data_IF_827084738165
#
_entry.id   IF_827084738165
#
_cell.length_a   1.000
_cell.length_b   1.000
_cell.length_c   1.000
_cell.angle_alpha   90.00
_cell.angle_beta   90.00
_cell.angle_gamma   90.00
#
_symmetry.space_group_name_H-M   'P 1'
#
loop_
_entity.id
_entity.type
_entity.pdbx_description
1 polymer ?
#
# COMPACT_ATOMS: atom_id res chain seq x y z
N UNK A 1 -16.62 -23.22 -7.63
CA UNK A 1 -15.51 -23.10 -7.76
C UNK A 1 -15.08 -21.63 -8.57
N UNK A 2 -15.69 -20.49 -8.96
CA UNK A 2 -14.90 -19.63 -9.86
C UNK A 2 -14.67 -18.21 -9.20
N UNK A 3 -14.45 -17.92 -8.09
CA UNK A 3 -13.78 -17.06 -7.17
C UNK A 3 -12.34 -16.55 -6.83
N UNK A 4 -11.93 -17.64 -7.20
CA UNK A 4 -10.04 -18.06 -6.50
C UNK A 4 -9.14 -17.82 -8.10
N UNK A 5 -9.52 -17.58 -8.93
CA UNK A 5 -8.46 -17.02 -10.67
C UNK A 5 -8.50 -15.71 -10.36
N UNK A 6 -8.84 -14.80 -9.71
CA UNK A 6 -8.82 -13.32 -10.15
C UNK A 6 -7.51 -12.79 -8.99
N UNK A 7 -7.33 -11.89 -10.42
CA UNK A 7 -6.43 -10.73 -9.11
C UNK A 7 -7.12 -9.89 -8.55
N UNK A 8 -6.61 -9.01 -7.64
CA UNK A 8 -7.50 -8.57 -6.05
C UNK A 8 -6.88 -7.62 -5.53
N UNK A 9 -7.23 -6.65 -5.30
CA UNK A 9 -6.95 -5.92 -3.81
C UNK A 9 -7.33 -5.78 -2.75
N UNK A 10 -7.14 -6.24 -1.95
CA UNK A 10 -8.00 -6.36 -0.48
C UNK A 10 -7.57 -5.26 0.19
N UNK A 11 -8.02 -3.84 0.41
CA UNK A 11 -8.04 -2.86 1.17
C UNK A 11 -8.15 -2.89 2.36
N UNK A 12 -6.92 -3.46 3.28
CA UNK A 12 -6.72 -3.56 4.58
C UNK A 12 -7.26 -1.96 5.82
N UNK A 13 -6.59 -1.13 5.25
CA UNK A 13 -6.83 0.19 5.98
C UNK A 13 -6.86 1.30 4.67
N UNK A 14 -7.76 2.65 4.82
CA UNK A 14 -8.18 3.61 3.35
C UNK A 14 -7.74 4.68 4.13
N UNK A 15 -7.38 5.05 5.53
CA UNK A 15 -7.17 6.46 6.16
C UNK A 15 -5.86 6.60 6.00
N UNK A 16 -6.20 8.46 6.68
CA UNK A 16 -4.87 9.19 6.59
C UNK A 16 -3.81 8.82 7.73
N UNK A 17 -2.89 9.21 8.55
CA UNK A 17 -1.49 9.30 9.42
C UNK A 17 -2.81 9.16 10.71
N UNK A 18 -3.22 10.37 10.83
CA UNK A 18 -3.77 10.50 12.25
C UNK A 18 -5.66 10.18 11.80
N UNK A 19 -5.98 9.14 11.15
CA UNK A 19 -6.89 8.75 10.91
C UNK A 19 -7.82 7.66 12.22
N UNK A 20 -8.79 7.68 12.78
CA UNK A 20 -9.21 7.24 14.13
C UNK A 20 -10.43 6.37 13.94
N UNK A 21 -10.90 6.51 12.22
CA UNK A 21 -12.74 5.95 12.15
C UNK A 21 -12.09 4.62 11.48
N UNK A 22 -11.19 4.55 10.50
CA UNK A 22 -10.68 3.67 9.76
C UNK A 22 -9.18 3.59 10.07
N UNK A 23 -9.02 2.06 9.25
CA UNK A 23 -7.35 2.07 9.57
C UNK A 23 -6.53 2.72 8.67
N UNK A 24 -4.74 2.71 8.82
CA UNK A 24 -4.31 3.46 7.97
C UNK A 24 -3.89 2.90 6.94
N UNK A 25 -3.91 3.27 6.04
CA UNK A 25 -3.79 3.02 4.23
C UNK A 25 -2.30 1.82 4.44
N UNK A 26 -2.70 0.90 3.74
CA UNK A 26 -2.45 -0.61 3.55
C UNK A 26 -2.85 -1.60 2.71
N UNK A 27 -2.94 -2.30 2.09
CA UNK A 27 -3.40 -3.06 1.10
C UNK A 27 -2.90 -4.43 0.73
N UNK A 28 -3.32 -5.85 0.15
CA UNK A 28 -2.88 -6.20 -0.58
C UNK A 28 -3.03 -6.67 -1.64
N UNK A 29 -1.99 -6.87 -2.89
CA UNK A 29 -2.26 -7.50 -3.96
C UNK A 29 -1.83 -9.05 -4.26
N UNK A 30 -3.40 -9.31 -4.14
CA UNK A 30 -3.28 -11.00 -4.66
C UNK A 30 -3.32 -10.98 -5.75
N UNK A 31 -2.63 -12.25 -6.29
CA UNK A 31 -2.25 -12.82 -7.67
C UNK A 31 -3.02 -14.45 -7.57
N UNK A 32 -3.51 -15.15 -8.17
CA UNK A 32 -3.96 -17.17 -8.00
C UNK A 32 -2.43 -17.16 -6.83
N UNK A 33 -1.90 -17.14 -6.97
CA UNK A 33 -0.25 -17.50 -6.28
C UNK A 33 0.92 -17.09 -5.61
N UNK A 34 0.99 -15.71 -5.26
CA UNK A 34 0.88 -14.81 -4.66
C UNK A 34 0.01 -13.62 -3.97
N UNK A 35 0.69 -13.30 -2.82
CA UNK A 35 -0.05 -12.26 -1.55
C UNK A 35 1.13 -10.72 -1.39
N UNK A 36 1.22 -9.87 -2.14
CA UNK A 36 1.62 -8.98 -1.51
C UNK A 36 1.55 -8.02 -0.82
N UNK A 37 1.78 -7.83 0.67
CA UNK A 37 1.48 -7.00 1.41
C UNK A 37 2.34 -5.73 1.48
N UNK A 38 1.19 -4.46 0.88
CA UNK A 38 1.77 -2.87 1.31
C UNK A 38 1.47 -2.13 2.14
N UNK A 39 2.43 -1.91 2.78
CA UNK A 39 2.28 -1.28 4.06
C UNK A 39 2.09 -2.08 5.10
N UNK A 40 1.90 -1.36 6.59
CA UNK A 40 0.80 -2.45 7.35
C UNK A 40 0.16 -1.10 8.35
N UNK A 41 -0.08 0.05 7.94
CA UNK A 41 -0.50 0.99 9.04
C UNK A 41 0.15 0.85 10.32
N UNK A 42 -0.43 1.88 11.14
CA UNK A 42 0.16 2.49 12.45
C UNK A 42 0.54 1.54 13.51
N UNK A 43 -0.10 0.29 13.33
CA UNK A 43 0.48 -0.12 14.93
C UNK A 43 -0.63 -2.03 14.61
N UNK A 44 -0.60 -2.75 15.97
CA UNK A 44 -1.24 -3.77 16.24
C UNK A 44 -2.37 -3.77 15.76
N UNK A 45 -3.15 -3.02 14.99
CA UNK A 45 -4.44 -2.84 14.16
C UNK A 45 -4.75 -3.61 12.99
N UNK A 46 -3.07 -4.00 12.16
CA UNK A 46 -3.17 -4.80 11.02
C UNK A 46 -3.67 -6.30 11.69
N UNK A 47 -3.46 -6.62 12.88
CA UNK A 47 -3.80 -8.24 13.27
C UNK A 47 -5.18 -8.15 12.97
N UNK A 48 -5.88 -7.05 13.38
CA UNK A 48 -7.69 -7.23 13.45
C UNK A 48 -7.77 -6.93 11.92
N UNK A 49 -7.10 -6.16 11.18
CA UNK A 49 -7.64 -6.55 9.98
C UNK A 49 -7.27 -7.46 8.88
N UNK A 50 -6.35 -8.21 8.94
CA UNK A 50 -5.95 -9.35 8.64
C UNK A 50 -6.87 -10.51 8.95
N UNK A 51 -7.23 -10.46 10.37
CA UNK A 51 -8.12 -11.57 10.98
C UNK A 51 -9.58 -11.31 10.17
N UNK A 52 -10.24 -10.35 9.93
CA UNK A 52 -11.06 -9.81 9.85
C UNK A 52 -11.24 -10.32 7.96
N UNK A 53 -10.55 -10.00 7.52
CA UNK A 53 -9.73 -10.12 6.09
C UNK A 53 -10.09 -11.74 5.50
N UNK A 54 -9.76 -12.49 6.72
CA UNK A 54 -9.86 -13.82 6.95
C UNK A 54 -8.45 -14.30 6.11
N UNK A 55 -7.18 -13.45 6.22
CA UNK A 55 -6.11 -13.64 5.63
C UNK A 55 -5.37 -14.11 6.76
N UNK A 56 -4.85 -15.53 6.56
CA UNK A 56 -3.81 -16.07 7.38
C UNK A 56 -2.43 -15.43 7.09
N UNK A 57 -1.41 -14.50 8.66
CA UNK A 57 -0.02 -14.44 7.68
C UNK A 57 0.73 -15.43 7.05
N UNK A 58 0.38 -16.51 7.51
CA UNK A 58 0.66 -18.34 6.61
C UNK A 58 1.02 -18.19 5.30
N UNK A 59 -0.20 -17.24 5.07
CA UNK A 59 -0.39 -17.94 3.25
C UNK A 59 -0.04 -16.13 2.74
N UNK A 60 0.57 -15.18 3.35
CA UNK A 60 0.77 -14.20 2.52
C UNK A 60 2.38 -14.92 2.83
N UNK A 61 2.33 -15.42 1.69
CA UNK A 61 4.06 -16.29 1.31
C UNK A 61 5.06 -15.07 1.37
N UNK A 62 5.59 -14.70 1.61
CA UNK A 62 7.11 -14.54 1.80
C UNK A 62 6.80 -13.02 1.41
N UNK A 63 6.40 -11.81 1.28
CA UNK A 63 6.13 -10.83 0.69
C UNK A 63 5.62 -9.25 1.24
N UNK A 64 6.36 -8.92 1.89
CA UNK A 64 6.01 -7.02 2.14
C UNK A 64 7.00 -6.03 1.80
N UNK A 65 6.27 -5.22 1.09
CA UNK A 65 6.51 -3.86 0.44
C UNK A 65 6.08 -3.16 1.05
N UNK A 66 7.31 -2.07 1.63
CA UNK A 66 7.40 -0.81 2.44
C UNK A 66 7.55 0.48 1.74
N UNK A 67 6.59 1.35 1.59
CA UNK A 67 6.56 2.57 0.53
C UNK A 67 7.38 3.34 1.03
N UNK A 68 7.51 3.47 2.96
CA UNK A 68 8.22 4.78 3.30
C UNK A 68 8.05 4.34 4.48
N UNK A 69 9.01 5.15 5.78
CA UNK A 69 9.10 5.17 7.17
C UNK A 69 8.04 5.55 8.42
N UNK A 70 6.74 6.28 7.65
CA UNK A 70 6.12 7.09 8.50
C UNK A 70 5.40 6.37 9.36
N UNK A 71 4.99 6.62 10.64
CA UNK A 71 4.50 5.95 11.49
C UNK A 71 3.01 5.16 11.35
N UNK A 72 2.45 5.14 10.24
CA UNK A 72 1.19 4.98 9.19
C UNK A 72 1.22 4.00 8.55
N UNK A 73 2.67 3.89 7.91
CA UNK A 73 2.95 2.94 7.55
C UNK A 73 3.84 1.82 8.09
N UNK A 74 4.65 1.89 8.69
CA UNK A 74 5.85 0.92 9.30
C UNK A 74 5.85 0.53 10.61
N UNK A 75 4.60 0.91 11.57
CA UNK A 75 4.51 0.45 12.71
C UNK A 75 3.66 -0.57 12.79
N UNK A 76 2.67 -1.07 11.94
CA UNK A 76 2.50 -2.51 11.52
C UNK A 76 3.38 -3.39 11.24
N UNK A 77 4.20 -3.36 10.32
CA UNK A 77 4.97 -3.95 9.77
C UNK A 77 6.20 -4.96 11.01
N UNK A 78 6.05 -3.86 12.15
CA UNK A 78 6.55 -4.14 13.00
C UNK A 78 5.69 -5.70 13.67
N UNK A 79 4.36 -5.33 14.00
CA UNK A 79 3.66 -6.67 14.50
C UNK A 79 3.87 -7.49 13.48
N UNK A 80 3.63 -7.48 12.26
CA UNK A 80 3.97 -8.62 11.01
C UNK A 80 4.83 -9.33 11.07
N UNK A 81 6.61 -8.65 11.11
CA UNK A 81 7.67 -9.27 11.67
C UNK A 81 7.28 -9.96 12.73
N UNK A 82 7.07 -9.51 14.20
CA UNK A 82 6.85 -10.36 15.14
C UNK A 82 5.88 -11.47 15.05
N UNK A 83 5.13 -11.42 14.33
CA UNK A 83 3.69 -12.80 14.35
C UNK A 83 4.54 -13.79 13.22
N UNK A 84 5.08 -12.89 12.02
CA UNK A 84 6.22 -14.12 11.48
C UNK A 84 7.50 -14.76 12.10
N UNK A 85 7.57 -14.02 12.89
CA UNK A 85 9.32 -15.00 13.57
C UNK A 85 8.33 -15.64 14.68
N UNK A 86 7.42 -15.53 15.38
CA UNK A 86 6.54 -16.22 16.10
C UNK A 86 6.46 -18.10 15.20
N UNK A 87 5.36 -17.34 13.97
CA UNK A 87 5.12 -18.66 12.85
C UNK A 87 6.58 -19.77 12.79
N UNK A 88 7.53 -18.82 12.69
CA UNK A 88 8.53 -19.86 11.96
C UNK A 88 9.68 -20.36 13.10
N UNK A 89 9.52 -19.68 14.89
CA UNK A 89 9.85 -20.74 15.86
C UNK A 89 8.89 -21.35 16.00
N UNK A 90 7.71 -21.77 15.56
CA UNK A 90 6.54 -22.41 16.14
C UNK A 90 7.01 -23.87 14.73
N UNK A 91 7.29 -23.27 13.51
CA UNK A 91 7.30 -24.34 12.67
C UNK A 91 5.88 -24.74 12.33
N UNK A 92 4.99 -23.45 12.02
CA UNK A 92 4.01 -23.37 11.49
C UNK A 92 3.52 -22.27 10.09
N UNK A 93 5.53 -21.98 9.55
CA UNK A 93 5.76 -20.79 8.90
C UNK A 93 6.81 -21.51 7.91
N UNK A 94 6.93 -21.89 6.96
CA UNK A 94 8.02 -22.88 6.15
C UNK A 94 8.85 -21.36 5.25
N UNK A 95 10.42 -21.53 4.82
CA UNK A 95 10.61 -20.80 4.42
C UNK A 95 10.98 -19.38 4.57
N UNK A 96 11.29 -18.19 3.84
CA UNK A 96 11.85 -16.79 4.29
C UNK A 96 10.39 -16.33 4.27
N UNK A 97 10.52 -14.86 4.31
CA UNK A 97 10.00 -13.51 4.80
C UNK A 97 10.62 -12.75 4.46
N UNK A 98 10.18 -11.95 3.27
CA UNK A 98 11.07 -11.18 3.04
C UNK A 98 10.21 -9.67 3.01
N UNK A 99 10.90 -8.98 3.49
CA UNK A 99 10.37 -7.43 3.35
C UNK A 99 11.32 -6.41 2.73
N UNK A 100 10.28 -6.00 1.15
CA UNK A 100 11.28 -5.44 0.49
C UNK A 100 10.98 -3.56 0.73
N UNK A 101 11.76 -2.53 0.69
CA UNK A 101 11.45 -1.16 0.97
C UNK A 101 13.09 -0.82 0.72
N UNK A 102 13.32 1.13 0.34
CA UNK A 102 14.15 1.35 -0.07
C UNK A 102 15.40 1.67 1.37
N UNK A 103 16.61 1.72 1.32
CA UNK A 103 17.29 1.75 2.85
C UNK A 103 16.90 2.60 4.14
N UNK A 104 16.28 3.58 3.67
CA UNK A 104 16.09 4.13 5.42
C UNK A 104 14.81 3.41 6.08
N UNK A 105 14.03 3.26 4.94
CA UNK A 105 12.78 2.33 6.15
C UNK A 105 13.01 0.94 6.40
N UNK A 106 13.92 0.10 5.61
CA UNK A 106 14.49 -1.07 6.39
C UNK A 106 15.22 -0.68 7.52
N UNK A 107 16.33 0.44 7.39
CA UNK A 107 17.04 0.74 9.05
C UNK A 107 16.22 1.06 9.85
N UNK A 108 14.81 1.93 9.47
CA UNK A 108 13.92 2.28 11.04
C UNK A 108 12.86 0.48 11.16
N UNK A 109 12.47 -0.13 10.59
CA UNK A 109 12.12 -0.96 10.61
C UNK A 109 12.97 -1.98 11.33
N UNK A 110 14.11 -2.44 11.38
CA UNK A 110 15.13 -3.44 12.04
C UNK A 110 15.79 -2.70 12.82
N UNK A 111 16.05 -1.31 13.26
CA UNK A 111 15.82 -0.55 14.13
C UNK A 111 14.78 -1.07 15.62
N UNK A 112 13.99 -0.51 15.10
CA UNK A 112 12.66 -0.68 15.68
C UNK A 112 12.27 -1.79 16.43
N UNK A 113 12.23 -3.18 15.23
CA UNK A 113 12.53 -4.51 15.84
C UNK A 113 13.22 -5.02 17.04
N UNK A 114 14.50 -4.71 16.51
CA UNK A 114 15.67 -4.92 17.51
C UNK A 114 15.54 -4.52 18.98
N UNK A 115 15.12 -3.14 19.22
CA UNK A 115 14.92 -2.23 20.47
C UNK A 115 13.32 -2.84 21.16
N UNK A 116 12.13 -3.87 20.15
CA UNK A 116 11.31 -3.85 20.84
C UNK A 116 10.90 -5.05 21.00
N UNK A 117 11.04 -6.14 20.05
CA UNK A 117 10.86 -7.23 20.23
C UNK A 117 12.40 -8.67 20.70
N UNK A 118 11.09 -9.58 21.05
CA UNK A 118 12.08 -10.11 22.03
C UNK A 118 13.56 -10.64 21.33
N UNK A 119 14.61 -11.39 21.70
CA UNK A 119 15.49 -11.51 21.11
C UNK A 119 15.69 -12.89 20.39
N UNK A 120 14.92 -13.85 20.69
CA UNK A 120 14.71 -14.98 19.82
C UNK A 120 14.00 -15.13 18.44
N UNK A 121 13.25 -13.67 18.67
CA UNK A 121 12.68 -13.12 16.72
C UNK A 121 14.00 -12.27 16.08
N UNK A 122 14.49 -11.20 16.93
CA UNK A 122 15.29 -10.40 16.40
C UNK A 122 16.08 -10.96 15.48
N UNK A 123 17.13 -12.24 16.32
CA UNK A 123 17.71 -13.29 15.85
C UNK A 123 17.20 -14.38 14.36
N UNK A 124 16.06 -13.91 14.16
CA UNK A 124 15.75 -14.71 12.63
C UNK A 124 15.85 -13.16 11.67
N UNK A 125 16.18 -11.94 12.04
CA UNK A 125 16.88 -11.32 11.33
C UNK A 125 17.37 -11.32 10.19
N UNK A 126 18.19 -11.40 8.83
CA UNK A 126 18.95 -11.40 8.10
C UNK A 126 19.17 -12.96 7.75
N UNK A 127 18.02 -13.72 8.45
CA UNK A 127 18.28 -15.12 8.26
C UNK A 127 16.78 -15.78 7.21
N UNK A 128 16.10 -16.00 7.98
CA UNK A 128 14.65 -16.53 7.90
C UNK A 128 13.85 -15.03 7.87
N UNK A 129 13.78 -13.72 8.39
CA UNK A 129 13.42 -12.56 8.02
C UNK A 129 14.15 -12.00 7.63
N UNK A 130 14.39 -11.74 6.07
CA UNK A 130 15.23 -10.94 4.93
C UNK A 130 14.37 -9.11 4.82
N UNK A 131 15.44 -8.79 5.24
CA UNK A 131 15.33 -7.31 4.56
C UNK A 131 15.73 -6.94 3.04
N UNK A 132 15.12 -6.78 2.45
CA UNK A 132 15.63 -6.42 0.82
C UNK A 132 15.43 -5.05 0.39
N UNK A 133 17.03 -4.47 0.11
CA UNK A 133 16.77 -2.92 -0.35
C UNK A 133 16.60 -2.98 -1.72
N UNK A 134 15.70 -1.94 -2.24
CA UNK A 134 15.30 -1.71 -3.47
C UNK A 134 15.78 -0.47 -3.88
N UNK A 135 16.00 -0.02 -5.26
CA UNK A 135 16.95 1.12 -5.54
C UNK A 135 15.34 1.84 -6.81
N UNK A 136 15.61 3.27 -6.48
CA UNK A 136 15.25 3.74 -7.92
C UNK A 136 15.28 2.91 -8.99
N UNK A 137 14.26 2.40 -10.00
CA UNK A 137 14.07 1.39 -11.53
C UNK A 137 14.93 -0.07 -11.13
N UNK A 138 14.64 -0.61 -10.32
CA UNK A 138 15.11 -1.53 -9.80
C UNK A 138 13.94 -2.79 -9.97
N UNK A 139 14.31 -3.50 -10.82
CA UNK A 139 12.98 -4.36 -11.31
C UNK A 139 13.24 -6.07 -10.26
N UNK A 140 12.01 -6.63 -9.70
CA UNK A 140 11.82 -7.16 -8.92
C UNK A 140 10.36 -8.75 -9.44
N UNK A 141 10.75 -9.93 -9.20
CA UNK A 141 9.98 -10.65 -9.43
C UNK A 141 9.37 -11.55 -7.98
N UNK A 142 8.03 -10.98 -7.39
CA UNK A 142 7.79 -11.23 -6.41
C UNK A 142 6.77 -12.51 -6.92
N UNK A 143 7.07 -13.54 -6.04
CA UNK A 143 6.05 -14.52 -6.79
C UNK A 143 5.80 -14.78 -8.26
N UNK A 144 4.44 -14.20 -8.77
CA UNK A 144 4.12 -14.69 -10.46
C UNK A 144 4.07 -12.51 -10.54
N UNK A 145 4.00 -11.67 -9.83
CA UNK A 145 4.51 -10.44 -9.97
C UNK A 145 5.53 -9.83 -10.18
N UNK A 146 5.51 -8.70 -11.21
CA UNK A 146 6.71 -8.46 -11.59
C UNK A 146 6.72 -6.70 -11.08
N UNK A 147 7.63 -5.94 -10.67
CA UNK A 147 7.81 -4.77 -10.06
C UNK A 147 8.50 -4.06 -10.44
N UNK A 148 8.36 -2.67 -11.01
CA UNK A 148 9.44 -1.94 -11.34
C UNK A 148 9.09 -0.95 -10.33
N UNK A 149 10.43 -0.91 -9.36
CA UNK A 149 10.40 0.03 -8.11
C UNK A 149 10.97 1.91 -9.17
N UNK A 150 10.11 2.88 -8.15
CA UNK A 150 10.41 4.33 -8.28
C UNK A 150 10.40 4.46 -7.56
N UNK A 151 11.38 6.13 -7.21
CA UNK A 151 11.21 6.68 -6.16
C UNK A 151 10.13 8.06 -6.60
N UNK A 152 9.14 8.15 -5.90
CA UNK A 152 7.92 9.32 -5.89
C UNK A 152 8.79 10.85 -6.18
N UNK A 153 9.75 10.87 -5.58
CA UNK A 153 10.47 11.92 -5.44
C UNK A 153 9.77 13.17 -4.07
N UNK A 154 9.21 12.37 -3.38
CA UNK A 154 8.51 13.00 -2.07
C UNK A 154 9.84 14.33 -1.63
N UNK A 155 9.15 15.18 -0.93
CA UNK A 155 9.91 16.96 -0.12
C UNK A 155 9.61 16.17 1.10
N UNK A 156 8.94 15.51 1.28
CA UNK A 156 8.66 15.20 2.84
C UNK A 156 9.67 13.70 3.22
N UNK A 157 9.07 12.91 3.10
CA UNK A 157 9.74 11.75 3.21
C UNK A 157 10.16 10.94 2.01
N UNK A 158 11.51 10.21 2.02
CA UNK A 158 12.12 9.11 1.09
C UNK A 158 10.79 8.31 0.88
N UNK A 159 9.97 7.96 -0.50
CA UNK A 159 8.76 7.09 -0.61
C UNK A 159 9.29 6.47 -2.09
N UNK A 160 8.96 5.10 -1.92
CA UNK A 160 8.89 4.76 -3.16
C UNK A 160 7.50 4.05 -3.60
N UNK A 161 7.07 4.15 -4.79
CA UNK A 161 6.43 3.89 -5.39
C UNK A 161 6.66 2.43 -6.47
N UNK A 162 5.61 1.68 -7.11
CA UNK A 162 6.08 0.67 -8.10
C UNK A 162 4.90 0.50 -9.00
N UNK A 163 5.32 0.02 -10.18
CA UNK A 163 4.34 -0.32 -11.80
C UNK A 163 4.46 -1.93 -11.50
N UNK A 164 3.55 -2.56 -11.26
CA UNK A 164 3.20 -4.19 -11.58
C UNK A 164 2.79 -4.44 -12.58
N UNK A 165 3.59 -5.47 -13.56
CA UNK A 165 2.69 -6.29 -14.34
C UNK A 165 2.40 -7.40 -13.39
N UNK A 166 0.83 -7.87 -13.30
CA UNK A 166 0.21 -9.25 -13.00
C UNK A 166 0.40 -10.35 -13.83
N UNK A 167 0.28 -11.43 -13.84
CA UNK A 167 -0.19 -13.04 -14.54
C UNK A 167 -0.93 -12.67 -16.12
N UNK A 168 -1.90 -11.95 -15.80
CA UNK A 168 -2.76 -11.90 -16.90
C UNK A 168 -2.97 -10.64 -17.94
N UNK A 169 -1.38 -10.18 -17.54
CA UNK A 169 -0.75 -8.41 -18.36
C UNK A 169 -1.59 -7.36 -17.36
N UNK A 170 -2.24 -7.16 -16.48
CA UNK A 170 -2.86 -6.42 -16.41
C UNK A 170 -1.36 -5.50 -15.78
N UNK A 171 -1.49 -4.09 -15.92
CA UNK A 171 -0.63 -3.21 -15.16
C UNK A 171 -1.38 -2.23 -14.32
N UNK A 172 -0.68 -2.42 -13.21
CA UNK A 172 -0.72 -1.60 -11.97
C UNK A 172 0.52 -0.49 -11.49
N UNK A 173 -0.06 0.84 -11.04
CA UNK A 173 0.66 2.04 -10.73
C UNK A 173 0.64 2.20 -9.39
N UNK A 174 1.19 2.06 -8.10
CA UNK A 174 0.82 2.51 -6.77
C UNK A 174 1.96 4.02 -6.62
N UNK A 175 1.09 5.18 -6.27
CA UNK A 175 1.92 6.49 -6.19
C UNK A 175 2.07 6.30 -4.41
N UNK A 176 2.05 5.70 -3.57
CA UNK A 176 2.23 6.01 -1.69
C UNK A 176 1.20 6.68 -1.51
N UNK A 177 1.48 7.63 -0.70
CA UNK A 177 0.96 8.78 -0.17
C UNK A 177 1.43 10.17 -0.27
N UNK A 178 1.65 10.46 -1.62
CA UNK A 178 2.26 12.24 -1.79
C UNK A 178 1.58 12.03 -3.31
N UNK A 179 1.45 13.46 -3.61
CA UNK A 179 1.07 13.79 -5.08
C UNK A 179 1.92 13.95 -6.07
N UNK A 180 1.97 12.89 -7.06
CA UNK A 180 2.46 12.75 -8.55
C UNK A 180 3.41 13.40 -8.54
N UNK A 181 4.19 13.34 -9.48
CA UNK A 181 5.73 14.05 -10.18
C UNK A 181 5.69 13.55 -11.08
N UNK A 182 5.74 14.63 -12.14
CA UNK A 182 6.06 14.20 -13.41
C UNK A 182 6.92 13.33 -14.17
N UNK A 183 8.31 13.68 -13.17
CA UNK A 183 9.35 12.20 -13.62
C UNK A 183 9.38 10.77 -13.55
N UNK A 184 7.66 10.85 -12.94
CA UNK A 184 7.50 9.07 -12.68
C UNK A 184 6.29 8.79 -13.97
N UNK A 185 6.56 9.92 -14.94
CA UNK A 185 5.63 9.57 -15.98
C UNK A 185 5.42 7.99 -16.70
N UNK A 186 6.22 8.31 -17.06
CA UNK A 186 6.53 6.82 -17.97
C UNK A 186 6.33 5.16 -16.74
N UNK A 187 6.14 5.43 -15.48
CA UNK A 187 5.74 4.34 -15.09
C UNK A 187 4.51 4.19 -14.58
N UNK A 188 4.00 5.46 -14.82
CA UNK A 188 2.29 5.64 -14.24
C UNK A 188 1.70 5.59 -15.46
N UNK A 189 1.71 6.43 -16.43
CA UNK A 189 0.80 6.47 -17.95
C UNK A 189 0.29 5.51 -18.86
N UNK A 190 -0.68 5.24 -19.04
CA UNK A 190 -1.41 4.52 -19.88
C UNK A 190 -1.50 2.85 -18.65
N UNK A 191 -1.34 3.26 -17.33
CA UNK A 191 -1.67 1.59 -16.33
C UNK A 191 -2.55 1.83 -16.72
N UNK A 192 -3.63 0.67 -16.57
CA UNK A 192 -4.42 -0.23 -16.16
C UNK A 192 -5.17 0.15 -15.38
N UNK A 193 -4.32 0.43 -14.13
CA UNK A 193 -4.52 0.58 -12.29
C UNK A 193 -3.48 1.93 -11.91
N UNK A 194 -4.38 2.99 -11.40
CA UNK A 194 -3.91 4.04 -10.46
C UNK A 194 -4.17 3.82 -9.10
N UNK A 195 -3.42 3.33 -8.56
CA UNK A 195 -3.70 3.70 -6.69
C UNK A 195 -2.85 5.03 -6.46
N UNK A 196 -3.90 5.96 -5.91
CA UNK A 196 -3.05 6.94 -5.55
C UNK A 196 -3.73 7.79 -4.17
N UNK A 197 -2.91 8.56 -3.16
CA UNK A 197 -4.02 9.22 -2.51
C UNK A 197 -4.97 10.34 -2.52
N UNK A 198 -5.87 10.39 -2.11
CA UNK A 198 -6.80 11.18 -2.34
C UNK A 198 -7.68 12.19 -0.92
N UNK A 199 -6.50 12.84 -0.19
CA UNK A 199 -6.74 13.37 1.54
C UNK A 199 -8.14 13.59 1.57
N UNK A 200 -8.68 14.81 0.99
CA UNK A 200 -9.84 15.18 1.18
C UNK A 200 -10.42 15.80 -0.05
N UNK A 201 -11.95 16.36 -0.22
CA UNK A 201 -12.37 16.64 -1.20
C UNK A 201 -11.86 17.96 -1.36
N UNK A 202 -11.50 18.41 -2.39
CA UNK A 202 -11.50 19.91 -3.30
C UNK A 202 -12.17 21.19 -2.69
N UNK A 203 -13.43 20.77 -2.31
CA UNK A 203 -14.74 21.80 -2.05
C UNK A 203 -13.93 22.00 -0.19
N UNK A 204 -13.70 20.88 0.40
CA UNK A 204 -13.01 20.78 1.76
C UNK A 204 -11.43 21.43 2.19
N UNK A 205 -10.88 21.68 1.35
CA UNK A 205 -9.15 21.88 0.84
C UNK A 205 -9.30 23.20 2.24
N UNK A 206 -9.78 23.62 2.47
CA UNK A 206 -9.90 24.73 3.65
C UNK A 206 -10.09 24.43 4.83
N UNK A 207 -10.62 23.27 5.00
CA UNK A 207 -10.82 22.72 6.10
C UNK A 207 -9.66 21.90 6.11
N UNK A 208 -9.31 20.97 5.71
CA UNK A 208 -7.94 19.64 5.71
C UNK A 208 -6.87 20.34 5.20
N UNK A 209 -6.50 21.90 4.54
CA UNK A 209 -5.15 21.93 4.40
C UNK A 209 -3.96 20.67 3.37
N UNK A 210 -4.95 20.37 2.94
CA UNK A 210 -4.04 18.71 1.99
C UNK A 210 -2.94 19.54 1.47
N UNK A 211 -2.76 20.99 1.06
CA UNK A 211 -1.29 21.22 0.51
C UNK A 211 -0.21 21.43 1.61
N UNK A 212 -0.78 21.80 2.54
CA UNK A 212 0.07 22.15 3.19
C UNK A 212 0.83 20.98 4.18
N UNK A 213 -0.11 19.80 3.78
CA UNK A 213 0.30 18.50 4.54
C UNK A 213 0.72 17.72 3.47
N UNK A 214 1.07 17.99 2.20
CA UNK A 214 1.72 17.86 0.75
C UNK A 214 0.78 16.39 0.39
N UNK A 215 -0.69 16.90 0.35
CA UNK A 215 -1.17 16.02 -0.64
C UNK A 215 -2.05 16.30 -1.44
N UNK A 216 -2.99 15.33 -1.95
CA UNK A 216 -3.66 16.30 -3.19
C UNK A 216 -5.24 15.80 -2.50
N UNK A 217 -6.50 16.38 -3.44
CA UNK A 217 -7.44 15.95 -3.24
C UNK A 217 -8.57 14.97 -4.37
N UNK A 218 -9.48 14.31 -4.16
CA UNK A 218 -10.35 13.84 -5.07
C UNK A 218 -10.46 14.67 -6.35
N UNK A 219 -10.56 16.01 -6.53
CA UNK A 219 -10.48 16.08 -7.44
C UNK A 219 -9.87 16.35 -8.76
N UNK A 220 -8.72 16.61 -8.01
CA UNK A 220 -6.78 16.14 -8.27
C UNK A 220 -6.42 14.98 -9.09
N UNK A 221 -6.97 14.10 -8.09
CA UNK A 221 -6.83 12.53 -8.89
C UNK A 221 -6.99 12.38 -9.63
N UNK A 222 -8.42 12.78 -9.87
CA UNK A 222 -9.58 12.30 -11.11
C UNK A 222 -8.51 13.18 -12.33
N UNK A 223 -8.17 14.22 -12.62
CA UNK A 223 -7.57 14.80 -13.09
C UNK A 223 -6.26 14.50 -13.80
N UNK A 224 -5.52 14.01 -12.77
CA UNK A 224 -4.40 13.25 -12.88
C UNK A 224 -4.79 11.99 -13.18
N UNK A 225 -5.62 10.81 -13.18
CA UNK A 225 -5.80 9.69 -13.96
C UNK A 225 -6.25 9.90 -15.45
N UNK A 226 -7.15 11.03 -15.87
CA UNK A 226 -7.60 11.80 -16.89
C UNK A 226 -6.00 12.03 -17.95
N UNK A 227 -5.39 12.55 -17.89
CA UNK A 227 -4.10 12.99 -18.12
C UNK A 227 -3.17 11.96 -18.16
N UNK A 228 -3.03 10.92 -17.17
CA UNK A 228 -2.38 9.98 -17.73
C UNK A 228 -2.30 8.68 -18.47
N UNK A 229 -4.04 8.82 -19.11
CA UNK A 229 -4.71 7.94 -19.88
C UNK A 229 -4.70 6.00 -18.83
N UNK A 230 -5.03 6.27 -17.72
CA UNK A 230 -5.16 5.30 -16.81
C UNK A 230 -6.82 4.25 -17.19
N UNK A 231 -6.92 3.41 -16.96
CA UNK A 231 -8.30 3.05 -16.81
C UNK A 231 -9.55 2.87 -15.92
N UNK A 232 -8.65 2.24 -14.65
CA UNK A 232 -9.10 2.72 -13.17
C UNK A 232 -8.42 3.52 -12.14
N UNK A 233 -9.25 4.30 -11.45
CA UNK A 233 -8.53 5.31 -10.41
C UNK A 233 -8.83 4.52 -9.36
N UNK A 234 -7.78 3.79 -8.34
CA UNK A 234 -8.09 3.53 -7.09
C UNK A 234 -7.89 4.91 -6.13
N UNK A 235 -8.84 5.40 -4.87
CA UNK A 235 -8.56 6.27 -3.95
C UNK A 235 -8.35 5.75 -2.71
N UNK A 236 -7.31 6.40 -1.65
CA UNK A 236 -6.90 6.08 -0.84
C UNK A 236 -6.57 6.93 0.36
N UNK A 237 -5.72 6.82 1.44
CA UNK A 237 -5.49 7.60 2.35
C UNK A 237 -5.92 9.31 2.74
N UNK A 238 -7.42 8.70 2.92
CA UNK A 238 -7.95 10.01 3.17
C UNK A 238 -8.69 10.13 4.17
N UNK A 239 -9.00 11.45 4.44
CA UNK A 239 -9.79 12.03 5.87
C UNK A 239 -10.46 10.85 6.04
N UNK A 240 -11.22 10.91 7.45
CA UNK A 240 -11.81 10.02 8.27
C UNK A 240 -13.16 10.40 9.17
N UNK A 241 -13.44 12.02 8.49
CA UNK A 241 -14.92 12.31 9.19
C UNK A 241 -15.48 12.69 8.20
N UNK A 242 -15.89 12.07 6.98
CA UNK A 242 -16.51 11.89 6.06
C UNK A 242 -17.03 10.46 5.87
N UNK A 243 -16.51 9.31 6.72
CA UNK A 243 -16.68 7.92 5.98
C UNK A 243 -17.74 7.84 5.66
N UNK A 244 -18.95 8.01 6.26
CA UNK A 244 -20.93 7.57 5.68
C UNK A 244 -20.44 8.06 4.28
N UNK A 245 -20.36 9.39 3.71
CA UNK A 245 -20.72 10.12 2.29
C UNK A 245 -19.34 9.80 1.54
N UNK A 246 -18.11 9.53 2.33
CA UNK A 246 -17.06 9.18 1.17
C UNK A 246 -17.04 8.99 0.00
N UNK A 247 -17.56 7.37 -0.40
CA UNK A 247 -17.41 7.24 -1.14
C UNK A 247 -18.27 7.55 -2.58
N UNK A 248 -19.25 8.03 -2.19
CA UNK A 248 -20.26 8.90 -3.23
C UNK A 248 -19.50 10.61 -3.67
N UNK A 249 -19.18 10.98 -2.98
CA UNK A 249 -18.62 12.27 -2.80
C UNK A 249 -17.23 12.50 -3.18
N UNK A 250 -16.35 11.37 -3.55
CA UNK A 250 -15.01 11.53 -3.84
C UNK A 250 -15.03 11.66 -5.13
N UNK A 251 -15.95 9.94 -5.19
CA UNK A 251 -16.03 9.30 -7.01
C UNK A 251 -17.12 10.92 -7.71
N UNK A 252 -17.87 11.63 -6.93
CA UNK A 252 -18.86 12.50 -7.95
C UNK A 252 -18.13 13.76 -7.93
N UNK A 253 -16.86 13.62 -7.30
CA UNK A 253 -15.71 14.80 -7.28
C UNK A 253 -14.58 14.67 -8.55
N UNK A 254 -13.61 13.29 -8.34
CA UNK A 254 -12.98 12.45 -9.26
C UNK A 254 -13.91 12.56 -10.55
N UNK A 255 -14.97 12.03 -10.51
CA UNK A 255 -15.48 12.06 -12.07
C UNK A 255 -15.90 13.31 -13.06
N UNK A 256 -15.44 14.45 -12.54
CA UNK A 256 -15.54 15.60 -13.01
C UNK A 256 -14.68 15.31 -13.71
N UNK A 257 -13.71 15.35 -13.91
CA UNK A 257 -12.48 15.14 -14.93
C UNK A 257 -12.01 13.82 -15.30
N UNK A 258 -12.45 12.80 -14.98
CA UNK A 258 -12.43 11.50 -15.24
C UNK A 258 -13.10 10.56 -15.94
N UNK A 259 -13.54 10.08 -16.87
CA UNK A 259 -14.61 9.30 -17.18
C UNK A 259 -14.27 7.41 -16.93
N UNK A 260 -13.22 7.18 -16.54
CA UNK A 260 -12.83 5.79 -16.73
C UNK A 260 -13.71 5.04 -15.20
N UNK A 261 -13.44 4.01 -15.10
CA UNK A 261 -13.60 3.72 -13.51
C UNK A 261 -13.27 4.05 -12.27
N UNK A 262 -13.89 4.56 -11.60
CA UNK A 262 -13.52 5.37 -9.93
C UNK A 262 -13.44 4.28 -8.67
N UNK A 263 -12.66 3.68 -7.83
CA UNK A 263 -12.95 3.04 -6.83
C UNK A 263 -12.43 4.12 -5.52
N UNK A 264 -13.23 3.85 -4.26
CA UNK A 264 -13.37 4.69 -3.59
C UNK A 264 -13.46 3.96 -2.33
N UNK A 265 -12.63 2.79 -1.79
CA UNK A 265 -13.03 1.77 -0.86
C UNK A 265 -13.15 1.94 0.26
N UNK A 266 -13.91 1.24 1.31
CA UNK A 266 -13.89 1.31 3.10
C UNK A 266 -12.71 0.13 3.17
N UNK A 267 -12.31 -0.48 4.40
CA UNK A 267 -11.19 -0.85 4.83
C UNK A 267 -12.01 -2.21 4.68
N UNK A 268 -11.37 -3.06 4.51
CA UNK A 268 -11.99 -4.62 4.04
C UNK A 268 -12.58 -4.73 3.32
N UNK A 269 -12.47 -3.82 2.09
CA UNK A 269 -13.11 -3.85 0.81
C UNK A 269 -11.73 -4.85 -0.12
N UNK A 270 -12.97 -5.70 -0.67
CA UNK A 270 -12.07 -6.32 -1.96
C UNK A 270 -12.59 -6.20 -3.39
N UNK A 271 -11.41 -5.47 -4.57
CA UNK A 271 -11.49 -5.15 -5.51
C UNK A 271 -10.94 -6.20 -6.67
N UNK A 272 -12.06 -6.38 -7.48
CA UNK A 272 -11.75 -7.71 -8.42
C UNK A 272 -10.77 -6.66 -9.47
N UNK A 273 -9.77 -6.55 -10.07
CA UNK A 273 -8.66 -5.96 -10.94
C UNK A 273 -8.41 -6.98 -12.22
#
# INVERSE_FOLDING_TARGET
MERQDRNQIIMLGTGYATATHCYNTCFILKTPDTMLLVDAGGGNGILNQLEEAKINLSDIHSFLFITHAHTDHILGVVWVVRMIASLIKSGKYNGTFTVYGHEKALKVLEWICRMTLPAKFTSLIGTSVLLHEVKDKDELSIGDIKLQCFDILSTKEKQFGFRALLPDGTTLACLGDEPYNENNKNYVENADWLLCEAFCLYKDRDIFKPYEKHHSTALEAGALADKLNVKNLLLYHTEDKSLATRKANYTGEAAQNFKGNIFVPYDLETINI
#
